data_IF_397904825908
#
_entry.id   IF_397904825908
#
_cell.length_a   1.000
_cell.length_b   1.000
_cell.length_c   1.000
_cell.angle_alpha   90.00
_cell.angle_beta   90.00
_cell.angle_gamma   90.00
#
_symmetry.space_group_name_H-M   'P 1'
#
loop_
_entity.id
_entity.type
_entity.pdbx_description
1 polymer ?
#
# COMPACT_ATOMS: atom_id res chain seq x y z
N UNK A 1 -17.39 -39.18 -36.82
CA UNK A 1 -17.05 -38.89 -35.55
C UNK A 1 -16.69 -37.51 -35.00
N UNK A 2 -18.28 -37.39 -34.55
CA UNK A 2 -18.11 -35.77 -33.80
C UNK A 2 -17.55 -35.66 -32.73
N UNK A 3 -16.78 -34.35 -32.94
CA UNK A 3 -15.85 -33.95 -31.38
C UNK A 3 -16.54 -32.39 -31.39
N UNK A 4 -17.69 -32.60 -30.34
CA UNK A 4 -18.10 -31.43 -29.16
C UNK A 4 -17.34 -31.02 -28.58
N UNK A 5 -16.89 -29.56 -28.62
CA UNK A 5 -16.54 -28.91 -27.56
C UNK A 5 -16.58 -28.62 -26.38
N UNK A 6 -16.63 -29.03 -25.64
CA UNK A 6 -17.60 -28.80 -23.96
C UNK A 6 -16.82 -26.87 -23.27
N UNK A 7 -17.16 -26.17 -24.06
CA UNK A 7 -17.18 -24.68 -23.42
C UNK A 7 -17.60 -24.55 -21.65
N UNK A 8 -16.84 -24.59 -20.51
CA UNK A 8 -16.76 -24.55 -19.75
C UNK A 8 -16.48 -22.93 -19.41
N UNK A 9 -18.27 -22.91 -18.59
CA UNK A 9 -18.87 -21.51 -18.22
C UNK A 9 -18.22 -21.07 -16.99
N UNK A 10 -17.48 -20.36 -16.64
CA UNK A 10 -16.73 -19.59 -15.24
C UNK A 10 -18.24 -18.92 -14.52
N UNK A 11 -19.32 -19.48 -13.39
CA UNK A 11 -20.02 -19.24 -12.80
C UNK A 11 -18.76 -18.59 -11.71
N UNK A 12 -19.16 -16.76 -11.71
CA UNK A 12 -18.27 -15.96 -10.55
C UNK A 12 -19.61 -16.18 -9.54
N UNK A 13 -19.55 -16.38 -8.41
CA UNK A 13 -20.09 -15.85 -7.36
C UNK A 13 -20.25 -14.69 -6.93
N UNK A 14 -21.21 -13.91 -6.49
CA UNK A 14 -21.28 -11.96 -6.20
C UNK A 14 -21.01 -12.04 -4.90
N UNK A 15 -19.87 -12.00 -4.70
CA UNK A 15 -18.86 -11.86 -3.18
C UNK A 15 -19.51 -10.13 -3.07
N UNK A 16 -20.39 -9.66 -3.44
CA UNK A 16 -20.78 -8.13 -3.21
C UNK A 16 -20.53 -7.98 -1.91
N UNK A 17 -20.85 -8.66 -0.69
CA UNK A 17 -21.54 -8.52 0.43
C UNK A 17 -19.95 -8.44 1.33
N UNK A 18 -19.06 -9.16 0.96
CA UNK A 18 -17.74 -8.88 2.35
C UNK A 18 -16.82 -7.61 1.45
N UNK A 19 -17.30 -6.81 0.63
CA UNK A 19 -16.95 -5.53 0.01
C UNK A 19 -16.82 -4.36 0.99
N UNK A 20 -18.36 -4.62 1.22
CA UNK A 20 -19.03 -3.15 2.04
C UNK A 20 -18.16 -3.42 3.64
N UNK A 21 -17.92 -4.35 3.93
CA UNK A 21 -17.22 -4.43 5.57
C UNK A 21 -15.85 -3.56 5.03
N UNK A 22 -14.97 -4.24 4.33
CA UNK A 22 -13.47 -4.08 4.55
C UNK A 22 -13.62 -2.54 4.07
N UNK A 23 -14.51 -1.44 3.35
CA UNK A 23 -14.64 -0.69 3.71
C UNK A 23 -14.82 0.59 4.35
N UNK A 24 -15.71 0.02 5.49
CA UNK A 24 -15.99 0.83 7.05
C UNK A 24 -14.79 0.59 8.07
N UNK A 25 -13.94 -0.58 7.50
CA UNK A 25 -12.87 -0.73 8.81
C UNK A 25 -11.67 0.15 8.41
N UNK A 26 -11.22 1.12 7.01
CA UNK A 26 -10.65 1.82 6.73
C UNK A 26 -10.78 3.20 7.52
N UNK A 27 -9.43 3.41 8.03
CA UNK A 27 -9.15 4.96 8.94
C UNK A 27 -9.17 5.58 8.28
N UNK A 28 -8.81 5.34 6.65
CA UNK A 28 -8.70 6.82 6.04
C UNK A 28 -9.92 7.00 5.09
N UNK A 29 -10.91 6.35 5.51
CA UNK A 29 -12.58 6.44 4.29
C UNK A 29 -12.66 7.54 4.48
N UNK A 30 -13.57 8.07 3.51
CA UNK A 30 -14.48 9.42 3.54
C UNK A 30 -15.50 9.65 4.71
N UNK A 31 -15.90 8.35 4.81
CA UNK A 31 -16.86 8.07 6.00
C UNK A 31 -16.61 8.49 7.46
N UNK A 32 -15.27 7.82 7.68
CA UNK A 32 -14.29 8.12 8.55
C UNK A 32 -13.69 9.95 9.07
N UNK A 33 -13.83 10.76 8.16
CA UNK A 33 -13.98 11.22 7.62
C UNK A 33 -15.15 12.86 7.43
N UNK A 34 -15.74 12.20 7.16
CA UNK A 34 -17.45 12.73 7.77
C UNK A 34 -17.23 12.73 9.39
N UNK A 35 -17.16 11.23 10.31
CA UNK A 35 -17.47 11.14 11.06
C UNK A 35 -16.52 12.13 11.93
N UNK A 36 -15.38 12.39 12.37
CA UNK A 36 -14.17 13.04 12.54
C UNK A 36 -15.19 14.52 12.67
N UNK A 37 -15.47 14.84 11.52
CA UNK A 37 -16.06 16.59 10.69
C UNK A 37 -17.08 16.53 11.72
N UNK A 38 -18.23 15.55 12.32
CA UNK A 38 -19.04 15.84 12.97
C UNK A 38 -18.65 15.42 14.61
N UNK A 39 -17.80 15.02 15.20
CA UNK A 39 -17.10 15.05 16.49
C UNK A 39 -16.81 16.12 16.79
N UNK A 40 -16.05 17.27 15.75
CA UNK A 40 -15.69 18.30 16.37
C UNK A 40 -16.64 19.42 16.68
N UNK A 41 -18.02 19.41 16.26
CA UNK A 41 -18.66 20.12 16.34
C UNK A 41 -19.08 19.89 18.07
N UNK A 42 -19.34 18.48 18.54
CA UNK A 42 -20.19 18.24 19.97
C UNK A 42 -18.48 18.20 20.77
N UNK A 43 -17.74 18.61 20.54
CA UNK A 43 -16.71 18.60 21.56
C UNK A 43 -16.62 20.62 21.74
N UNK A 44 -17.20 21.27 21.05
CA UNK A 44 -17.25 22.57 21.75
C UNK A 44 -18.26 22.93 22.70
N UNK A 45 -19.40 22.02 23.10
CA UNK A 45 -20.28 22.65 23.90
C UNK A 45 -19.90 22.29 25.44
N UNK A 46 -18.70 21.38 26.20
CA UNK A 46 -18.50 20.69 26.66
C UNK A 46 -16.95 21.52 27.29
N UNK A 47 -16.57 22.27 27.10
CA UNK A 47 -15.40 22.87 27.65
C UNK A 47 -15.95 24.06 28.05
N UNK A 48 -17.08 24.39 29.30
CA UNK A 48 -17.61 25.14 29.58
C UNK A 48 -17.78 24.80 31.56
N UNK A 49 -17.48 23.72 31.43
CA UNK A 49 -17.42 22.99 32.93
C UNK A 49 -16.20 22.27 33.46
N UNK A 50 -14.88 22.48 33.42
CA UNK A 50 -14.52 22.10 34.95
C UNK A 50 -13.05 22.75 34.89
N UNK A 51 -12.84 23.78 35.65
CA UNK A 51 -11.70 24.08 36.31
C UNK A 51 -11.68 23.98 37.69
N UNK A 52 -11.67 22.77 38.06
CA UNK A 52 -10.90 22.55 39.38
C UNK A 52 -10.33 21.50 40.16
N UNK A 53 -9.29 21.25 40.17
CA UNK A 53 -8.59 20.20 41.28
C UNK A 53 -7.71 18.84 40.29
N UNK A 54 -6.63 19.70 40.40
CA UNK A 54 -5.31 18.46 40.04
C UNK A 54 -5.33 17.10 40.83
N UNK A 55 -4.93 16.38 40.32
CA UNK A 55 -3.37 15.90 41.42
C UNK A 55 -2.93 14.64 41.09
N UNK A 56 -1.19 14.71 40.65
CA UNK A 56 -0.04 14.58 40.24
C UNK A 56 -0.59 12.91 40.38
N UNK A 57 0.01 12.11 39.08
CA UNK A 57 0.88 10.59 39.47
C UNK A 57 1.78 10.42 38.37
N UNK A 58 2.88 10.43 38.68
CA UNK A 58 4.15 9.34 37.98
C UNK A 58 3.88 8.59 37.64
N UNK A 59 4.34 8.02 36.32
CA UNK A 59 4.53 7.12 35.99
C UNK A 59 5.47 6.71 34.51
N UNK A 60 6.41 6.70 34.49
CA UNK A 60 7.91 7.00 33.79
C UNK A 60 7.84 5.88 32.90
N UNK A 61 8.31 6.02 31.72
CA UNK A 61 8.86 4.69 30.76
C UNK A 61 9.80 5.68 29.28
N UNK A 62 11.13 5.77 29.84
CA UNK A 62 12.01 5.80 29.24
C UNK A 62 11.62 4.82 27.87
N UNK A 63 11.90 5.66 26.78
CA UNK A 63 12.06 5.36 25.23
C UNK A 63 13.02 6.74 25.01
N UNK A 64 14.84 5.87 24.95
CA UNK A 64 15.36 7.09 24.13
C UNK A 64 15.55 6.82 22.89
N UNK A 65 16.18 7.77 22.00
CA UNK A 65 16.81 8.76 20.98
C UNK A 65 16.52 8.16 19.53
N UNK A 66 16.00 9.18 18.58
CA UNK A 66 15.89 9.41 17.19
C UNK A 66 15.84 10.41 16.28
N UNK A 67 16.45 11.52 17.13
CA UNK A 67 16.48 12.71 16.44
C UNK A 67 17.87 12.70 15.78
N UNK A 68 17.45 13.46 14.50
CA UNK A 68 18.68 13.41 13.12
C UNK A 68 18.06 12.49 12.71
N UNK A 69 17.73 12.66 11.50
CA UNK A 69 17.68 13.50 10.28
C UNK A 69 16.66 14.57 9.67
N UNK A 70 16.73 15.94 10.23
CA UNK A 70 15.87 16.63 9.16
C UNK A 70 17.24 17.94 9.19
N UNK A 71 18.12 17.63 8.39
CA UNK A 71 18.87 19.09 8.07
C UNK A 71 20.32 18.81 7.01
N UNK A 72 19.94 19.67 5.82
CA UNK A 72 20.74 19.82 4.32
C UNK A 72 20.32 18.80 3.25
N UNK A 73 19.79 19.39 2.30
CA UNK A 73 20.21 20.96 1.60
C UNK A 73 18.83 20.64 0.70
N UNK A 74 17.84 21.62 0.61
CA UNK A 74 16.78 21.79 -0.50
C UNK A 74 17.67 23.88 -0.83
N UNK A 75 17.95 23.73 -2.03
CA UNK A 75 18.33 24.98 -2.12
C UNK A 75 17.19 25.90 -2.76
N UNK A 76 16.67 26.98 -1.96
CA UNK A 76 16.13 27.52 -2.66
C UNK A 76 16.32 28.49 -3.57
N UNK A 77 15.48 28.38 -4.96
CA UNK A 77 15.32 29.82 -5.90
C UNK A 77 14.13 30.10 -5.45
N UNK A 78 13.95 31.23 -4.52
CA UNK A 78 12.01 32.10 -4.46
C UNK A 78 12.83 33.38 -4.94
N UNK A 79 12.77 33.79 -6.05
CA UNK A 79 12.59 35.41 -6.24
C UNK A 79 11.57 36.19 -5.42
N UNK A 80 11.83 37.25 -4.69
CA UNK A 80 11.20 37.74 -3.86
C UNK A 80 10.30 38.53 -4.52
N UNK A 81 9.13 38.64 -3.87
CA UNK A 81 8.19 39.92 -3.73
C UNK A 81 7.69 40.11 -2.48
N UNK A 82 8.54 40.67 -1.36
CA UNK A 82 7.40 40.69 -0.17
C UNK A 82 7.95 43.03 -0.15
N UNK A 83 6.97 43.29 0.47
CA UNK A 83 6.77 44.82 1.37
C UNK A 83 6.72 45.71 0.31
N UNK A 84 6.00 46.66 0.44
CA UNK A 84 5.27 47.14 1.76
C UNK A 84 3.67 47.32 1.91
N UNK A 85 3.06 47.17 3.45
CA UNK A 85 2.31 48.14 4.04
C UNK A 85 2.70 49.11 4.87
N UNK A 86 2.10 50.69 5.03
CA UNK A 86 1.70 50.89 5.79
C UNK A 86 2.62 52.59 6.14
N UNK A 87 2.26 53.40 5.99
CA UNK A 87 1.82 54.49 7.21
C UNK A 87 0.84 55.77 5.87
N UNK A 88 -0.27 56.30 6.90
CA UNK A 88 -0.51 56.98 7.70
C UNK A 88 0.08 58.63 7.07
N UNK A 89 -0.61 59.80 6.78
CA UNK A 89 -1.94 60.04 7.15
C UNK A 89 -2.29 61.39 6.29
N UNK A 90 -3.42 62.24 7.34
CA UNK A 90 -4.15 63.68 7.33
C UNK A 90 -5.00 64.29 5.83
N UNK A 91 -6.01 64.45 6.23
CA UNK A 91 -6.69 65.60 6.76
C UNK A 91 -7.82 65.91 5.71
N UNK A 92 -9.00 66.58 6.12
CA UNK A 92 -10.69 67.00 5.72
C UNK A 92 -11.30 65.89 5.19
N UNK A 93 -12.08 65.40 6.15
CA UNK A 93 -13.62 66.41 6.20
C UNK A 93 -14.55 66.03 4.94
N UNK A 94 -15.59 65.84 5.63
CA UNK A 94 -16.50 64.99 6.47
C UNK A 94 -18.23 65.37 5.98
N UNK A 95 -18.84 64.64 6.34
CA UNK A 95 -20.69 64.76 6.83
C UNK A 95 -21.26 64.66 5.59
N UNK A 96 -22.20 63.54 5.09
CA UNK A 96 -23.37 63.44 6.28
C UNK A 96 -24.50 64.51 5.42
N UNK A 97 -25.80 63.85 5.20
CA UNK A 97 -27.23 64.60 4.81
C UNK A 97 -27.73 63.91 4.13
N UNK A 98 -28.86 63.14 4.44
CA UNK A 98 -30.14 63.50 3.84
C UNK A 98 -30.65 64.25 4.84
N UNK A 99 -31.34 64.90 3.88
CA UNK A 99 -32.92 65.45 4.34
C UNK A 99 -33.56 65.94 2.82
N UNK A 100 -34.80 65.66 2.93
CA UNK A 100 -36.08 66.62 2.92
C UNK A 100 -36.41 67.33 1.70
N UNK A 101 -37.61 66.96 1.02
CA UNK A 101 -38.79 68.12 0.50
C UNK A 101 -38.61 69.44 1.30
N UNK A 102 -38.69 70.64 1.13
CA UNK A 102 -39.27 71.96 1.61
C UNK A 102 -39.80 72.77 -0.05
N UNK A 103 -40.87 72.57 0.02
CA UNK A 103 -42.28 73.50 -0.49
C UNK A 103 -42.01 74.66 0.30
N UNK A 104 -41.96 75.94 -0.45
CA UNK A 104 -42.36 77.09 -0.04
C UNK A 104 -43.09 78.16 -1.11
N UNK A 105 -43.93 78.26 -1.13
CA UNK A 105 -44.72 78.91 -2.34
C UNK A 105 -44.14 80.47 -2.34
N UNK A 106 -43.92 81.08 -2.78
CA UNK A 106 -43.29 82.68 -3.42
C UNK A 106 -44.36 82.85 -5.07
N UNK A 107 -45.59 83.40 -4.55
CA UNK A 107 -46.07 84.46 -5.21
C UNK A 107 -45.41 85.87 -4.74
N UNK A 108 -44.90 86.56 -5.80
CA UNK A 108 -44.63 88.04 -6.13
C UNK A 108 -45.13 88.47 -7.58
N UNK A 109 -45.82 89.20 -7.08
CA UNK A 109 -46.78 90.18 -8.17
C UNK A 109 -45.56 90.94 -8.36
N UNK A 110 -45.71 91.60 -9.35
CA UNK A 110 -45.69 93.51 -9.80
C UNK A 110 -44.38 93.61 -9.47
N UNK A 111 -43.27 93.56 -11.21
CA UNK A 111 -42.84 95.59 -11.18
C UNK A 111 -41.68 95.19 -12.37
N UNK A 112 -42.02 95.47 -13.39
CA UNK A 112 -41.28 96.15 -14.25
C UNK A 112 -40.19 96.79 -14.25
N UNK A 113 -38.68 96.30 -14.32
CA UNK A 113 -37.94 97.06 -14.48
C UNK A 113 -37.44 98.17 -15.69
N UNK A 114 -38.13 99.34 -15.90
CA UNK A 114 -38.21 100.04 -16.57
C UNK A 114 -36.61 100.90 -16.18
N UNK A 115 -35.44 99.94 -16.74
CA UNK A 115 -34.02 100.99 -16.21
C UNK A 115 -33.63 100.96 -18.09
N UNK A 116 -33.28 101.84 -18.60
CA UNK A 116 -32.35 101.85 -19.64
C UNK A 116 -31.06 101.12 -19.51
N UNK A 117 -30.66 100.44 -19.98
CA UNK A 117 -29.37 99.56 -20.16
C UNK A 117 -29.31 98.91 -21.17
N UNK A 118 -29.84 98.87 -22.48
CA UNK A 118 -29.47 97.90 -23.44
C UNK A 118 -28.38 98.11 -24.02
N UNK A 119 -27.57 97.28 -23.34
CA UNK A 119 -26.01 97.12 -24.28
C UNK A 119 -25.64 95.84 -23.39
N UNK A 120 -25.52 95.24 -22.17
CA UNK A 120 -25.06 94.06 -21.17
C UNK A 120 -26.23 93.14 -21.61
N UNK A 121 -27.01 92.81 -21.28
CA UNK A 121 -28.61 92.00 -21.73
C UNK A 121 -28.10 91.06 -23.16
N UNK A 122 -27.96 91.53 -24.08
CA UNK A 122 -27.64 91.05 -25.68
C UNK A 122 -26.56 90.45 -25.33
N UNK A 123 -24.93 90.47 -25.17
CA UNK A 123 -24.05 90.21 -24.99
C UNK A 123 -24.14 88.87 -24.05
N UNK A 124 -24.71 89.07 -22.73
CA UNK A 124 -25.21 87.70 -21.97
C UNK A 124 -25.73 86.69 -22.58
N UNK A 125 -26.98 87.07 -23.04
CA UNK A 125 -27.49 86.15 -24.07
C UNK A 125 -26.71 85.50 -25.50
N UNK A 126 -25.86 86.19 -26.00
CA UNK A 126 -25.24 85.56 -26.87
C UNK A 126 -23.96 84.70 -26.56
N UNK A 127 -23.53 84.66 -25.36
CA UNK A 127 -22.72 84.01 -24.42
C UNK A 127 -23.36 82.78 -23.71
N UNK A 128 -24.77 82.60 -23.44
CA UNK A 128 -25.24 81.41 -23.30
C UNK A 128 -25.56 80.77 -24.03
N UNK A 129 -26.10 81.39 -25.83
CA UNK A 129 -26.12 80.72 -26.43
C UNK A 129 -25.08 80.05 -27.19
N UNK A 130 -23.79 80.61 -27.10
CA UNK A 130 -22.33 80.00 -26.97
C UNK A 130 -22.22 78.43 -26.63
N UNK A 131 -22.25 79.11 -25.36
CA UNK A 131 -22.01 77.75 -24.24
C UNK A 131 -23.39 76.41 -24.60
N UNK A 132 -23.94 77.07 -24.84
CA UNK A 132 -25.34 76.12 -25.15
C UNK A 132 -25.22 75.26 -26.09
N UNK A 133 -24.34 75.67 -27.26
CA UNK A 133 -23.84 75.03 -28.41
C UNK A 133 -22.88 74.32 -27.62
N UNK A 134 -21.50 74.92 -26.87
CA UNK A 134 -20.95 73.58 -26.94
C UNK A 134 -21.28 72.85 -25.78
N UNK A 135 -21.97 72.98 -24.44
CA UNK A 135 -22.31 71.51 -24.14
C UNK A 135 -23.35 70.71 -24.32
N UNK A 136 -24.41 70.95 -26.14
CA UNK A 136 -25.06 70.32 -26.92
C UNK A 136 -23.85 69.26 -27.59
N UNK A 137 -22.82 69.92 -27.70
CA UNK A 137 -21.97 69.28 -28.83
C UNK A 137 -20.77 68.42 -27.55
N UNK A 138 -20.34 68.62 -26.64
CA UNK A 138 -20.53 67.43 -25.26
C UNK A 138 -21.10 66.76 -24.78
N UNK A 139 -22.11 66.75 -24.75
CA UNK A 139 -23.35 65.82 -24.37
C UNK A 139 -23.20 64.56 -26.38
N UNK A 140 -23.16 65.05 -27.34
CA UNK A 140 -23.09 64.45 -28.59
C UNK A 140 -21.77 63.68 -28.48
N UNK A 141 -20.22 64.32 -28.00
CA UNK A 141 -19.38 63.63 -27.92
C UNK A 141 -19.43 62.29 -26.21
N UNK A 142 -20.09 62.73 -25.46
CA UNK A 142 -20.25 61.77 -24.50
C UNK A 142 -21.07 60.77 -24.81
N UNK A 143 -21.94 61.35 -25.23
CA UNK A 143 -22.99 60.07 -25.84
C UNK A 143 -22.64 59.08 -26.66
N UNK A 144 -21.47 59.22 -27.65
CA UNK A 144 -21.03 58.70 -28.59
C UNK A 144 -19.62 57.66 -27.63
N UNK A 145 -19.11 58.22 -27.21
CA UNK A 145 -18.09 57.54 -26.32
C UNK A 145 -18.52 56.86 -25.21
N UNK A 146 -19.96 56.93 -24.73
CA UNK A 146 -20.62 55.88 -23.78
C UNK A 146 -21.18 55.01 -24.85
N UNK A 147 -21.49 55.16 -26.02
CA UNK A 147 -22.39 53.78 -26.65
C UNK A 147 -20.99 53.09 -27.23
N UNK A 148 -19.93 53.38 -27.07
CA UNK A 148 -18.83 52.49 -28.11
C UNK A 148 -18.19 51.94 -26.85
N UNK A 149 -18.15 52.51 -25.44
CA UNK A 149 -17.56 51.90 -24.20
C UNK A 149 -18.86 50.93 -23.70
N UNK A 150 -19.95 51.16 -23.76
CA UNK A 150 -21.51 50.04 -23.80
C UNK A 150 -21.32 48.74 -24.85
N UNK A 151 -20.15 49.36 -26.29
CA UNK A 151 -20.57 47.70 -27.44
C UNK A 151 -18.92 46.85 -26.73
N UNK A 152 -17.96 47.56 -26.16
CA UNK A 152 -16.89 46.85 -26.06
C UNK A 152 -17.34 46.46 -24.50
N UNK A 153 -18.21 46.82 -23.71
CA UNK A 153 -18.60 45.76 -22.67
C UNK A 153 -19.45 44.89 -22.67
N UNK A 154 -20.20 44.92 -23.49
CA UNK A 154 -20.73 43.28 -24.52
C UNK A 154 -19.62 42.52 -24.58
N UNK A 155 -19.08 43.08 -25.33
CA UNK A 155 -17.83 42.38 -26.18
C UNK A 155 -17.20 41.48 -24.98
N UNK A 156 -16.09 42.22 -24.60
CA UNK A 156 -16.15 41.62 -23.04
C UNK A 156 -16.83 40.90 -22.42
N UNK A 157 -18.11 40.95 -21.93
CA UNK A 157 -18.97 40.57 -21.34
C UNK A 157 -19.27 39.08 -21.95
N UNK A 158 -19.00 39.23 -23.37
CA UNK A 158 -19.45 37.71 -24.36
C UNK A 158 -18.05 36.95 -23.77
N UNK A 159 -17.24 37.51 -23.99
CA UNK A 159 -15.74 36.69 -24.20
C UNK A 159 -15.56 36.11 -22.72
N UNK A 160 -15.86 36.48 -21.71
CA UNK A 160 -15.38 36.57 -20.21
C UNK A 160 -16.61 35.12 -20.06
N UNK A 161 -18.18 35.06 -20.34
CA UNK A 161 -19.15 33.89 -20.33
C UNK A 161 -18.30 32.69 -21.55
N UNK A 162 -17.76 33.07 -22.66
CA UNK A 162 -16.93 32.45 -23.25
C UNK A 162 -16.37 31.54 -22.52
N UNK A 163 -15.25 32.28 -22.40
CA UNK A 163 -14.25 31.27 -21.18
C UNK A 163 -14.69 30.77 -20.16
N UNK A 164 -15.66 31.02 -19.26
CA UNK A 164 -16.27 30.59 -18.52
C UNK A 164 -16.77 29.45 -18.91
N UNK A 165 -17.40 28.92 -19.88
CA UNK A 165 -18.02 27.93 -19.99
C UNK A 165 -17.13 27.25 -21.02
N UNK A 166 -15.99 27.30 -21.00
CA UNK A 166 -14.46 26.62 -21.67
C UNK A 166 -13.86 25.81 -20.44
N UNK A 167 -13.67 26.62 -19.47
CA UNK A 167 -13.07 26.10 -18.33
C UNK A 167 -13.72 25.23 -17.76
N UNK A 168 -15.18 25.54 -17.92
CA UNK A 168 -15.57 24.72 -16.76
C UNK A 168 -16.08 22.94 -18.17
N UNK A 169 -16.06 23.10 -19.06
CA UNK A 169 -15.87 22.06 -19.97
C UNK A 169 -14.58 21.24 -19.37
N UNK A 170 -13.11 22.09 -19.55
CA UNK A 170 -12.18 21.62 -19.28
C UNK A 170 -11.99 20.69 -17.59
N UNK A 171 -12.64 21.29 -16.73
CA UNK A 171 -12.80 21.06 -15.54
C UNK A 171 -13.41 19.68 -15.45
N UNK A 172 -14.84 19.49 -15.95
CA UNK A 172 -14.62 18.26 -16.43
C UNK A 172 -14.56 16.85 -17.29
N UNK A 173 -13.87 17.69 -18.09
CA UNK A 173 -12.58 16.42 -18.69
C UNK A 173 -11.69 16.27 -18.02
N UNK A 174 -11.14 16.97 -17.08
CA UNK A 174 -10.17 16.50 -15.88
C UNK A 174 -10.62 15.73 -15.17
N UNK A 175 -12.01 16.04 -14.40
CA UNK A 175 -12.40 15.41 -13.53
C UNK A 175 -12.61 13.27 -14.00
N UNK A 176 -13.16 13.56 -15.40
CA UNK A 176 -13.12 12.44 -16.10
C UNK A 176 -12.24 11.61 -16.07
N UNK A 177 -10.76 12.20 -16.36
CA UNK A 177 -9.49 11.93 -16.36
C UNK A 177 -9.07 10.95 -15.12
N UNK A 178 -9.62 12.18 -14.04
CA UNK A 178 -8.76 11.99 -12.56
C UNK A 178 -9.36 10.29 -11.87
N UNK A 179 -11.27 10.51 -12.45
CA UNK A 179 -11.96 9.27 -12.26
C UNK A 179 -11.43 8.22 -12.81
N UNK A 180 -11.11 8.19 -14.12
CA UNK A 180 -10.26 6.58 -14.76
C UNK A 180 -8.68 6.63 -14.14
N UNK A 181 -8.37 7.57 -13.78
CA UNK A 181 -6.84 7.20 -13.26
C UNK A 181 -7.20 6.22 -11.79
N UNK A 182 -8.14 6.99 -10.80
CA UNK A 182 -8.87 6.50 -9.60
C UNK A 182 -8.52 4.87 -9.77
N UNK A 183 -9.66 4.77 -10.65
CA UNK A 183 -10.16 3.34 -11.05
C UNK A 183 -9.09 2.36 -11.16
N UNK A 184 -8.63 3.10 -12.07
CA UNK A 184 -6.91 2.20 -12.58
C UNK A 184 -6.20 2.29 -11.25
N UNK A 185 -6.33 2.92 -10.60
CA UNK A 185 -5.22 2.66 -9.80
C UNK A 185 -6.10 1.77 -8.49
N UNK A 186 -6.55 1.61 -8.06
CA UNK A 186 -8.00 1.08 -7.07
C UNK A 186 -7.64 -0.72 -7.65
N UNK A 187 -7.87 -1.14 -9.33
CA UNK A 187 -7.43 -2.32 -9.94
C UNK A 187 -6.05 -2.62 -9.67
N UNK A 188 -5.01 -1.82 -9.46
CA UNK A 188 -3.55 -2.25 -9.51
C UNK A 188 -3.23 -2.61 -8.35
N UNK A 189 -4.18 -1.65 -7.14
CA UNK A 189 -4.02 -2.27 -6.14
C UNK A 189 -4.69 -3.42 -5.49
N UNK A 190 -6.07 -3.68 -5.94
CA UNK A 190 -6.50 -5.20 -5.52
C UNK A 190 -5.51 -6.38 -6.63
N UNK A 191 -5.38 -6.04 -7.73
CA UNK A 191 -4.26 -6.58 -8.66
C UNK A 191 -3.38 -7.35 -7.20
N UNK A 192 -2.72 -6.54 -7.30
CA UNK A 192 -1.05 -6.31 -5.79
C UNK A 192 -1.30 -7.06 -4.89
N UNK A 193 -2.31 -6.73 -4.34
CA UNK A 193 -3.02 -7.42 -3.08
C UNK A 193 -3.17 -8.88 -3.15
N UNK A 194 -3.84 -8.80 -4.08
CA UNK A 194 -4.04 -10.78 -5.16
C UNK A 194 -2.84 -11.32 -5.32
N UNK A 195 -1.84 -10.83 -5.84
CA UNK A 195 -0.57 -11.04 -5.99
C UNK A 195 0.37 -11.65 -5.02
N UNK A 196 0.12 -10.62 -4.13
CA UNK A 196 0.62 -10.60 -2.47
C UNK A 196 0.37 -11.53 -1.38
N UNK A 197 -0.65 -12.22 -1.74
CA UNK A 197 -1.89 -13.34 -1.30
C UNK A 197 -1.47 -14.50 -1.78
N UNK A 198 -0.98 -14.92 -2.61
CA UNK A 198 -0.85 -15.77 -4.04
C UNK A 198 0.84 -16.01 -3.70
N UNK A 199 1.74 -15.16 -3.40
CA UNK A 199 2.95 -15.25 -3.25
C UNK A 199 2.96 -15.55 -1.28
N UNK A 200 2.69 -15.33 -0.54
CA UNK A 200 2.64 -15.47 1.07
C UNK A 200 1.61 -17.34 1.15
N UNK A 201 0.95 -17.37 0.09
CA UNK A 201 0.45 -19.15 0.63
C UNK A 201 1.86 -19.46 -0.19
N UNK A 202 2.03 -19.50 -1.39
CA UNK A 202 3.19 -20.19 -2.02
C UNK A 202 4.63 -20.28 -1.06
N UNK A 203 4.86 -19.31 -0.44
CA UNK A 203 6.21 -19.48 0.67
C UNK A 203 5.84 -20.46 1.56
N UNK A 204 4.57 -20.16 2.04
CA UNK A 204 4.27 -21.20 3.15
C UNK A 204 4.11 -22.87 2.69
N UNK A 205 3.84 -22.98 1.44
CA UNK A 205 3.70 -24.60 0.37
C UNK A 205 5.58 -24.80 0.52
N UNK A 206 5.78 -23.92 0.35
CA UNK A 206 7.56 -24.45 -0.23
C UNK A 206 8.31 -24.34 1.38
N UNK A 207 7.77 -23.56 2.15
CA UNK A 207 8.80 -24.09 3.71
C UNK A 207 8.13 -25.17 4.09
N UNK A 208 6.73 -25.60 3.82
CA UNK A 208 6.11 -27.05 4.49
C UNK A 208 7.28 -28.42 3.71
N UNK A 209 6.95 -27.90 2.03
CA UNK A 209 7.69 -29.28 1.54
C UNK A 209 9.25 -29.10 1.83
N UNK A 210 10.12 -27.89 2.26
CA UNK A 210 11.46 -28.01 2.61
C UNK A 210 11.56 -28.77 3.59
N UNK A 211 10.79 -28.71 4.83
CA UNK A 211 10.86 -29.30 6.03
C UNK A 211 10.33 -30.81 5.82
N UNK A 212 9.41 -31.30 4.93
CA UNK A 212 9.49 -32.66 4.77
C UNK A 212 10.21 -33.44 4.00
N UNK A 213 10.80 -32.80 3.06
CA UNK A 213 12.15 -33.17 1.93
C UNK A 213 13.38 -33.27 3.18
N UNK A 214 13.75 -32.23 4.10
CA UNK A 214 14.71 -32.25 5.03
C UNK A 214 14.14 -33.63 5.86
N UNK A 215 13.15 -33.73 6.66
CA UNK A 215 12.65 -35.05 7.32
C UNK A 215 12.49 -36.68 6.66
N UNK A 216 12.42 -36.44 5.08
CA UNK A 216 12.49 -37.68 4.51
C UNK A 216 14.38 -38.33 4.04
N UNK A 217 14.84 -36.61 4.20
CA UNK A 217 16.62 -37.15 3.82
C UNK A 217 16.57 -37.62 4.83
N UNK A 218 16.29 -37.12 6.00
CA UNK A 218 16.72 -37.63 7.33
C UNK A 218 16.86 -39.36 7.96
N UNK A 219 15.25 -39.68 7.72
CA UNK A 219 14.57 -40.54 7.72
C UNK A 219 15.62 -41.58 6.47
N UNK A 220 15.86 -41.91 5.66
CA UNK A 220 15.99 -42.06 4.73
C UNK A 220 17.75 -42.93 5.13
N UNK A 221 18.55 -41.36 5.45
CA UNK A 221 20.44 -41.88 5.88
C UNK A 221 19.96 -42.77 7.16
N UNK A 222 19.25 -42.35 8.11
CA UNK A 222 19.17 -43.30 9.50
C UNK A 222 18.18 -44.67 8.93
N UNK A 223 17.68 -45.13 8.31
CA UNK A 223 17.34 -45.99 7.20
C UNK A 223 18.39 -47.02 6.98
N UNK A 224 19.20 -46.27 5.95
CA UNK A 224 20.62 -46.96 5.52
C UNK A 224 20.97 -47.43 6.42
N UNK A 225 21.75 -46.49 7.44
CA UNK A 225 22.59 -46.87 8.68
C UNK A 225 22.25 -48.23 9.33
N UNK A 226 21.03 -47.88 9.97
CA UNK A 226 20.12 -49.15 10.33
C UNK A 226 20.19 -50.54 9.59
N UNK A 227 20.41 -50.96 8.12
CA UNK A 227 20.55 -51.36 7.13
C UNK A 227 21.72 -52.16 7.20
N UNK A 228 22.87 -51.22 6.92
CA UNK A 228 24.30 -51.52 7.04
C UNK A 228 24.22 -52.18 7.91
N UNK A 229 24.24 -51.74 9.82
CA UNK A 229 24.77 -52.76 10.49
C UNK A 229 23.74 -53.75 10.85
N UNK A 230 22.48 -54.01 10.12
CA UNK A 230 21.81 -55.36 10.33
C UNK A 230 22.72 -56.50 8.96
N UNK A 231 23.35 -55.82 7.70
CA UNK A 231 24.18 -56.72 6.90
C UNK A 231 25.70 -56.79 7.78
N UNK A 232 26.04 -55.85 8.39
CA UNK A 232 27.39 -55.96 9.13
C UNK A 232 27.34 -56.93 10.30
N UNK A 233 26.39 -56.94 10.72
CA UNK A 233 25.89 -58.32 11.88
C UNK A 233 25.65 -59.56 11.33
N UNK A 234 24.69 -59.66 10.54
CA UNK A 234 24.69 -60.87 9.51
C UNK A 234 25.60 -61.72 9.42
N UNK A 235 26.56 -60.64 8.30
CA UNK A 235 28.03 -61.12 7.78
C UNK A 235 28.55 -62.06 9.02
N UNK A 236 28.90 -61.22 10.04
CA UNK A 236 29.88 -61.33 11.28
C UNK A 236 28.95 -63.03 12.16
N UNK A 237 27.83 -62.97 11.78
CA UNK A 237 26.94 -64.51 12.45
C UNK A 237 27.54 -65.54 11.43
N UNK A 238 27.13 -65.15 10.35
CA UNK A 238 27.73 -65.83 9.19
C UNK A 238 29.35 -66.40 9.06
N UNK A 239 30.09 -65.75 9.57
CA UNK A 239 31.43 -65.48 9.79
C UNK A 239 31.98 -66.59 10.61
N UNK A 240 31.50 -66.29 12.23
CA UNK A 240 31.42 -66.80 13.36
C UNK A 240 30.96 -68.26 13.20
N UNK A 241 29.72 -68.35 12.74
CA UNK A 241 29.14 -69.80 12.11
C UNK A 241 30.25 -70.68 11.61
N UNK A 242 31.05 -70.11 10.24
CA UNK A 242 31.77 -70.79 9.46
C UNK A 242 32.68 -71.51 10.56
N UNK A 243 33.52 -70.44 11.09
CA UNK A 243 34.27 -71.01 12.00
C UNK A 243 34.44 -71.91 13.13
N UNK A 244 32.85 -71.85 13.62
CA UNK A 244 32.54 -73.41 14.15
C UNK A 244 32.72 -74.42 13.45
N UNK A 245 31.58 -74.54 12.23
CA UNK A 245 31.92 -75.81 11.16
C UNK A 245 33.11 -75.90 11.39
N UNK A 246 34.22 -75.51 10.33
CA UNK A 246 35.38 -75.43 10.12
C UNK A 246 36.33 -76.47 11.42
N UNK A 247 36.25 -75.48 12.36
CA UNK A 247 36.69 -75.77 13.83
C UNK A 247 36.16 -77.68 14.13
N UNK A 248 34.77 -77.50 13.73
CA UNK A 248 34.32 -78.68 14.19
C UNK A 248 34.59 -80.48 13.00
N UNK A 249 34.84 -79.97 12.19
CA UNK A 249 35.07 -80.76 10.39
C UNK A 249 36.56 -81.10 11.36
N UNK A 250 37.36 -80.41 11.19
CA UNK A 250 38.79 -80.51 11.91
C UNK A 250 39.31 -81.50 12.89
N UNK A 251 38.22 -80.91 13.97
CA UNK A 251 37.87 -81.98 15.13
C UNK A 251 37.60 -83.48 14.93
N UNK A 252 36.40 -83.23 13.98
CA UNK A 252 35.92 -84.83 13.58
C UNK A 252 37.16 -85.54 12.43
N UNK A 253 37.80 -84.75 11.89
CA UNK A 253 38.89 -85.27 11.05
C UNK A 253 39.89 -86.03 11.69
N UNK A 254 40.25 -85.24 12.43
CA UNK A 254 41.08 -85.86 13.49
C UNK A 254 41.22 -87.11 14.39
N UNK A 255 39.89 -86.48 14.82
CA UNK A 255 39.30 -88.16 15.77
C UNK A 255 39.40 -89.22 14.53
N UNK A 256 38.45 -88.89 13.12
CA UNK A 256 38.69 -90.30 12.13
C UNK A 256 40.06 -90.99 11.81
N UNK A 257 41.15 -89.79 11.67
CA UNK A 257 42.49 -90.18 11.64
C UNK A 257 42.94 -91.10 12.93
N UNK A 258 42.72 -90.89 13.99
CA UNK A 258 43.27 -91.35 15.32
C UNK A 258 42.75 -92.93 14.98
N UNK A 259 41.30 -92.92 14.93
CA UNK A 259 40.73 -94.12 15.12
C UNK A 259 41.60 -95.28 13.49
N UNK A 260 41.25 -94.82 12.27
CA UNK A 260 42.00 -95.40 11.84
C UNK A 260 43.68 -96.06 12.49
N UNK A 261 44.37 -95.32 12.90
CA UNK A 261 45.32 -95.55 13.45
C UNK A 261 45.58 -96.38 14.14
N UNK A 262 44.51 -96.67 15.58
CA UNK A 262 44.29 -97.28 16.44
C UNK A 262 43.48 -99.03 15.95
N UNK A 263 42.64 -98.53 14.67
CA UNK A 263 42.40 -99.66 13.91
C UNK A 263 43.80 -100.65 13.15
N UNK A 264 44.56 -99.59 12.69
CA UNK A 264 46.06 -100.14 12.21
C UNK A 264 46.79 -101.00 13.53
N UNK A 265 47.06 -100.62 14.27
CA UNK A 265 47.39 -101.14 15.68
C UNK A 265 47.26 -102.53 16.01
N UNK A 266 45.74 -102.38 15.78
CA UNK A 266 44.76 -103.62 16.48
C UNK A 266 45.00 -105.11 15.09
N UNK A 267 45.44 -104.27 13.87
CA UNK A 267 45.52 -104.84 12.66
C UNK A 267 47.07 -105.61 13.04
N UNK A 268 47.82 -104.76 13.49
CA UNK A 268 49.22 -105.53 13.62
C UNK A 268 49.69 -106.38 14.68
N UNK A 269 48.32 -106.12 15.57
CA UNK A 269 48.30 -107.00 16.92
C UNK A 269 47.61 -108.32 16.79
N UNK A 270 46.57 -108.72 15.66
CA UNK A 270 46.18 -109.29 15.61
C UNK A 270 47.08 -110.63 14.91
N UNK A 271 47.82 -109.65 13.60
CA UNK A 271 48.79 -110.56 12.65
C UNK A 271 50.00 -111.16 13.62
N UNK A 272 50.50 -110.30 14.75
CA UNK A 272 51.59 -111.17 15.55
C UNK A 272 50.81 -112.19 16.48
N UNK A 273 49.22 -112.07 16.59
CA UNK A 273 49.00 -113.08 17.18
C UNK A 273 48.51 -114.33 16.47
N UNK A 274 48.29 -114.37 15.24
CA UNK A 274 48.38 -115.06 14.28
C UNK A 274 49.59 -115.96 13.85
N UNK A 275 50.60 -114.69 13.68
CA UNK A 275 52.13 -115.51 13.99
C UNK A 275 52.48 -116.54 15.19
N UNK A 276 52.06 -116.17 16.60
CA UNK A 276 52.39 -116.82 17.71
C UNK A 276 51.50 -117.72 17.36
N UNK A 277 50.58 -118.04 16.77
CA UNK A 277 49.91 -119.32 16.86
C UNK A 277 50.63 -120.31 15.82
N UNK A 278 50.92 -119.54 14.87
CA UNK A 278 51.78 -120.98 13.69
C UNK A 278 52.92 -121.01 14.14
N UNK A 279 53.41 -120.29 15.01
CA UNK A 279 55.05 -121.34 15.74
C UNK A 279 54.30 -122.20 17.04
N UNK A 280 53.39 -121.82 17.31
CA UNK A 280 52.69 -123.04 18.99
C UNK A 280 52.10 -123.95 18.56
N UNK A 281 51.42 -123.93 16.72
CA UNK A 281 51.10 -125.26 16.09
C UNK A 281 52.48 -126.41 15.51
N UNK A 282 53.59 -125.40 15.69
CA UNK A 282 54.86 -126.48 14.86
C UNK A 282 55.16 -127.15 15.86
N UNK A 283 54.88 -127.05 17.27
CA UNK A 283 55.42 -127.49 18.71
C UNK A 283 54.29 -129.03 19.47
N UNK A 284 53.25 -128.93 18.29
CA UNK A 284 52.26 -130.08 18.28
C UNK A 284 51.82 -131.56 17.33
N UNK A 285 53.18 -131.30 16.85
CA UNK A 285 53.31 -132.05 15.52
C UNK A 285 54.14 -133.06 15.87
N UNK A 286 54.75 -133.30 17.21
CA UNK A 286 55.77 -134.23 17.23
C UNK A 286 55.13 -135.50 18.49
#
# INVERSE_FOLDING_TARGET
>A
MSRRRGGKTLIIADDEEEQQQQEELNPFSFREFLRCKDQDRDQNQDRDRDQTRGKEKEGGRSLQTGADIISSLYTEEKEETRFCSRQEGDAASGGGGETNERDEGTSISGTAPTCRGQSGSSSHIQQLKGENISLRRTIRELQRSAEVDRRRLAELSEELLQRRRQEEKEAQDLESMVQSVEQNLQLMTRRAVKAENSVSRLKAELQQLQVEAESLRSENSGLKAAESQIITNMRKNAQVASEYLDKTANHAHSSIQQLLSEAETLRLVSQLLQSIDRISSIHTET
#
